data_IF_890987380562
#
_entry.id   IF_890987380562
#
_cell.length_a   1.000
_cell.length_b   1.000
_cell.length_c   1.000
_cell.angle_alpha   90.00
_cell.angle_beta   90.00
_cell.angle_gamma   90.00
#
_symmetry.space_group_name_H-M   'P 1'
#
loop_
_entity.id
_entity.type
_entity.pdbx_description
1 polymer ?
#
# COMPACT_ATOMS: atom_id res chain seq x y z
N UNK A 1 19.05 -1.90 -8.08
CA UNK A 1 19.30 -1.43 -6.58
C UNK A 1 17.98 -3.24 -6.12
N UNK A 2 18.72 -3.62 -5.24
CA UNK A 2 17.97 -4.58 -4.44
C UNK A 2 16.51 -4.00 -3.32
N UNK A 3 15.70 -3.47 -4.17
CA UNK A 3 14.44 -2.98 -2.87
C UNK A 3 13.99 -4.34 -2.33
N UNK A 4 13.88 -3.96 -0.98
CA UNK A 4 13.28 -5.53 -0.28
C UNK A 4 11.74 -5.37 -0.69
N UNK A 5 11.42 -6.71 -1.08
CA UNK A 5 9.51 -7.05 -1.39
C UNK A 5 8.54 -6.95 -0.10
N UNK A 6 7.81 -6.18 -0.22
CA UNK A 6 7.22 -5.91 0.57
C UNK A 6 5.57 -6.17 0.36
N UNK A 7 5.13 -7.37 0.87
CA UNK A 7 4.16 -8.01 0.43
C UNK A 7 2.98 -7.39 1.30
N UNK A 8 1.63 -6.61 0.27
CA UNK A 8 0.63 -6.09 1.13
C UNK A 8 -0.84 -6.67 0.77
N UNK A 9 -0.51 -8.20 0.81
CA UNK A 9 -1.68 -8.97 0.43
C UNK A 9 -3.38 -8.27 1.36
N UNK A 10 -4.21 -7.94 0.45
CA UNK A 10 -5.27 -7.37 1.33
C UNK A 10 -6.52 -8.94 1.57
N UNK A 11 -6.71 -8.31 2.66
CA UNK A 11 -7.63 -9.63 3.48
C UNK A 11 -9.15 -8.71 2.97
N UNK A 12 -9.57 -9.96 1.90
CA UNK A 12 -10.36 -9.61 1.12
C UNK A 12 -11.63 -10.23 1.48
N UNK A 13 -11.64 -10.78 2.57
CA UNK A 13 -12.95 -11.28 3.57
C UNK A 13 -13.76 -10.35 3.78
N UNK A 14 -13.12 -8.61 3.29
CA UNK A 14 -14.46 -7.71 3.76
C UNK A 14 -14.27 -6.88 2.51
N UNK A 15 -15.50 -6.59 2.10
CA UNK A 15 -15.63 -5.15 0.99
C UNK A 15 -16.20 -4.02 1.61
N UNK A 16 -15.04 -3.45 2.09
CA UNK A 16 -15.00 -2.11 2.88
C UNK A 16 -16.05 -1.05 1.88
N UNK A 17 -16.61 -0.23 2.60
CA UNK A 17 -17.20 0.94 1.72
C UNK A 17 -16.93 2.36 2.57
N UNK A 18 -15.82 2.76 1.50
CA UNK A 18 -15.17 4.09 2.19
C UNK A 18 -13.74 3.57 2.25
N UNK A 19 -13.16 4.86 2.53
CA UNK A 19 -11.89 4.74 2.90
C UNK A 19 -11.67 3.61 4.08
N UNK A 20 -10.23 2.68 3.49
CA UNK A 20 -10.10 1.71 4.23
C UNK A 20 -8.57 1.28 4.00
N UNK A 21 -8.18 0.74 4.83
CA UNK A 21 -6.47 -0.12 4.86
C UNK A 21 -6.74 -1.09 3.80
N UNK A 22 -5.63 -1.08 2.65
CA UNK A 22 -5.08 -2.02 1.53
C UNK A 22 -5.09 -3.68 2.44
N UNK A 23 -4.09 -3.62 3.04
CA UNK A 23 -3.62 -4.70 3.97
C UNK A 23 -4.94 -5.26 4.76
N UNK A 24 -5.40 -4.77 5.91
CA UNK A 24 -6.50 -5.44 6.57
C UNK A 24 -7.80 -4.80 6.49
N UNK A 25 -8.38 -4.64 5.25
CA UNK A 25 -9.62 -3.53 5.07
C UNK A 25 -10.34 -2.94 5.84
N UNK A 26 -10.02 -2.34 7.27
CA UNK A 26 -10.00 -1.95 8.25
C UNK A 26 -11.02 -0.32 7.49
N UNK A 27 -11.75 0.21 8.12
CA UNK A 27 -12.02 1.45 7.74
C UNK A 27 -11.18 2.57 8.59
N UNK A 28 -10.77 3.48 7.58
CA UNK A 28 -9.89 4.28 8.39
C UNK A 28 -10.39 5.44 8.83
N UNK A 29 -9.82 6.27 9.95
CA UNK A 29 -10.86 6.84 10.57
C UNK A 29 -10.22 8.27 10.97
N UNK A 30 -8.98 8.69 9.62
CA UNK A 30 -8.19 9.56 9.70
C UNK A 30 -7.11 8.95 9.24
N UNK A 31 -5.70 9.43 9.99
CA UNK A 31 -4.20 9.23 9.55
C UNK A 31 -4.04 7.81 8.89
N UNK A 32 -3.48 8.25 7.53
CA UNK A 32 -2.77 6.60 6.90
C UNK A 32 -1.92 7.29 5.79
N UNK A 33 -1.21 6.29 5.61
CA UNK A 33 0.06 6.63 4.57
C UNK A 33 -0.75 6.28 3.39
N UNK A 34 -0.02 6.65 1.92
CA UNK A 34 -0.10 5.96 0.82
C UNK A 34 0.79 5.71 0.21
N UNK A 35 0.72 4.24 -0.57
CA UNK A 35 1.83 3.31 -0.77
C UNK A 35 1.27 2.87 -2.02
N UNK A 36 2.73 3.22 -3.30
CA UNK A 36 2.16 2.70 -4.86
C UNK A 36 2.25 0.79 -4.55
N UNK A 37 1.61 0.34 -5.20
CA UNK A 37 1.93 -1.44 -5.31
C UNK A 37 1.20 -1.52 -6.51
N UNK A 38 2.00 -2.89 -7.15
CA UNK A 38 2.16 -3.44 -8.27
C UNK A 38 0.52 -3.98 -8.58
N UNK A 39 -0.03 -4.03 -9.54
CA UNK A 39 -1.20 -5.04 -9.96
C UNK A 39 -0.45 -6.19 -10.98
N UNK A 40 0.88 -6.36 -11.40
CA UNK A 40 1.22 -7.66 -11.99
C UNK A 40 0.75 -8.83 -10.64
N UNK A 41 -0.56 -9.63 -11.46
CA UNK A 41 -0.44 -10.56 -10.99
C UNK A 41 -0.53 -11.09 -9.28
N UNK A 42 -1.28 -12.01 -8.93
CA UNK A 42 -1.53 -12.78 -7.89
C UNK A 42 -0.50 -11.95 -6.44
N UNK A 43 0.10 -10.74 -6.76
CA UNK A 43 0.36 -10.80 -5.24
C UNK A 43 0.47 -8.59 -4.90
N UNK A 44 -0.21 -8.26 -4.29
CA UNK A 44 0.45 -7.02 -4.06
C UNK A 44 1.73 -6.47 -3.26
N UNK A 45 2.24 -6.03 -3.90
CA UNK A 45 3.47 -5.85 -3.42
C UNK A 45 4.39 -4.15 -3.65
N UNK A 46 4.74 -3.45 -2.42
CA UNK A 46 4.49 -1.88 -2.36
C UNK A 46 5.88 -2.02 -3.15
N UNK A 47 5.65 -1.32 -3.84
CA UNK A 47 6.52 -0.38 -4.85
C UNK A 47 7.12 0.98 -4.51
N UNK A 48 8.82 1.08 -4.84
CA UNK A 48 9.47 2.07 -3.81
C UNK A 48 9.10 3.35 -4.76
N UNK A 49 8.96 4.67 -5.01
CA UNK A 49 8.05 5.67 -5.27
C UNK A 49 9.52 5.74 -6.71
N UNK A 50 10.71 5.93 -6.23
CA UNK A 50 11.77 5.91 -7.82
C UNK A 50 11.18 4.39 -8.77
N UNK A 51 11.32 3.60 -8.40
CA UNK A 51 10.74 2.66 -9.39
C UNK A 51 9.37 2.48 -10.06
N UNK A 52 8.71 3.63 -9.71
CA UNK A 52 7.69 3.59 -10.38
C UNK A 52 7.56 3.49 -12.10
N UNK A 53 8.54 4.16 -12.52
CA UNK A 53 9.32 4.11 -14.19
C UNK A 53 9.12 3.28 -14.43
N UNK A 54 9.72 1.87 -13.61
CA UNK A 54 9.91 0.70 -14.01
C UNK A 54 8.81 -0.37 -14.10
N UNK A 55 8.18 -0.24 -13.50
CA UNK A 55 6.63 -1.14 -12.92
C UNK A 55 5.37 -0.23 -14.21
N UNK A 56 5.16 -0.99 -15.11
CA UNK A 56 3.78 -0.85 -16.03
C UNK A 56 2.48 -0.45 -15.10
N UNK A 57 2.31 -0.92 -14.68
CA UNK A 57 0.90 -0.96 -13.82
C UNK A 57 1.02 -1.12 -12.56
N UNK A 58 0.30 0.40 -12.07
CA UNK A 58 0.72 0.05 -10.28
C UNK A 58 -0.86 0.98 -10.00
N UNK A 59 -1.36 0.43 -8.97
CA UNK A 59 -2.38 1.07 -7.83
C UNK A 59 -1.48 2.36 -6.49
N UNK A 60 -2.51 3.25 -6.11
CA UNK A 60 -2.15 4.27 -5.24
C UNK A 60 -2.75 3.48 -4.08
N UNK A 61 -2.53 3.15 -3.19
CA UNK A 61 -3.77 2.50 -1.83
C UNK A 61 -3.36 3.50 -0.18
N UNK A 62 -4.05 3.33 0.22
CA UNK A 62 -4.51 3.74 1.99
C UNK A 62 -4.08 2.07 3.09
N UNK A 63 -2.54 2.96 3.60
CA UNK A 63 -2.47 2.23 4.58
C UNK A 63 -2.60 2.91 6.12
N UNK A 64 -3.44 1.82 6.66
CA UNK A 64 -3.52 2.47 8.18
C UNK A 64 -2.26 2.59 9.07
N UNK A 65 -2.80 3.24 10.12
CA UNK A 65 -1.53 3.51 11.18
C UNK A 65 -0.34 2.21 11.49
N UNK A 66 -1.51 0.90 11.92
CA UNK A 66 -1.12 -0.24 12.18
C UNK A 66 0.15 -1.12 10.98
N UNK A 67 -0.47 -1.01 10.00
CA UNK A 67 -0.46 -1.57 8.93
C UNK A 67 1.02 -0.91 8.35
N UNK A 68 1.11 0.16 8.34
CA UNK A 68 2.18 0.72 8.06
C UNK A 68 3.61 0.72 8.44
N UNK A 69 3.60 0.21 9.78
CA UNK A 69 4.46 0.11 10.29
C UNK A 69 5.81 -1.22 10.01
N UNK A 70 4.98 -1.89 9.34
CA UNK A 70 5.74 -2.86 8.26
C UNK A 70 6.52 -2.59 6.98
N UNK A 71 5.98 -1.21 7.05
CA UNK A 71 6.27 -0.27 5.23
C UNK A 71 7.51 0.33 5.89
N UNK A 72 8.98 0.04 5.51
CA UNK A 72 9.92 1.74 5.75
C UNK A 72 9.43 2.79 4.90
N UNK A 73 9.53 3.73 5.64
CA UNK A 73 8.84 5.38 5.43
C UNK A 73 9.41 5.64 4.15
N UNK A 74 10.23 5.39 3.26
CA UNK A 74 10.92 5.84 1.88
C UNK A 74 9.88 5.15 0.91
N UNK A 75 8.60 4.30 1.25
CA UNK A 75 8.12 4.63 0.41
C UNK A 75 6.73 4.96 0.57
N UNK A 76 6.26 5.76 1.67
CA UNK A 76 5.52 6.68 1.61
C UNK A 76 5.38 7.74 0.73
N UNK A 77 4.48 8.06 0.01
CA UNK A 77 4.07 8.54 -1.08
C UNK A 77 3.24 10.32 -0.61
N UNK A 78 2.78 9.91 0.92
CA UNK A 78 2.25 10.83 1.24
C UNK A 78 1.35 10.48 2.68
N UNK A 79 1.13 11.54 3.80
CA UNK A 79 1.13 11.22 5.44
C UNK A 79 -0.36 12.10 5.21
N UNK A 80 -1.62 11.69 4.78
CA UNK A 80 -3.04 12.34 5.19
C UNK A 80 -3.00 12.37 6.65
N UNK A 81 -3.30 13.43 6.86
CA UNK A 81 -3.84 14.36 8.34
C UNK A 81 -5.33 14.02 8.92
#
# INVERSE_FOLDING_TARGET
>A
MKHEEIYLDPDFRKSPKGPHCHICQRALKGNSVRVYVSQESNWSNAIHPEDIGEVGDYDIVNIGPECSKIIPASYYIMKTK
#
